data_IF_430853359216
#
_entry.id   IF_430853359216
#
_cell.length_a   1.000
_cell.length_b   1.000
_cell.length_c   1.000
_cell.angle_alpha   90.00
_cell.angle_beta   90.00
_cell.angle_gamma   90.00
#
_symmetry.space_group_name_H-M   'P 1'
#
loop_
_entity.id
_entity.type
_entity.pdbx_description
1 polymer ?
#
# COMPACT_ATOMS: atom_id res chain seq x y z
N UNK A 1 -27.00 -20.54 -60.16
CA UNK A 1 -27.70 -20.92 -59.12
C UNK A 1 -27.37 -20.00 -57.86
N UNK A 2 -28.63 -19.82 -56.78
CA UNK A 2 -28.15 -18.29 -56.24
C UNK A 2 -27.76 -18.78 -55.12
N UNK A 3 -26.67 -18.03 -54.85
CA UNK A 3 -25.82 -17.93 -53.60
C UNK A 3 -26.73 -16.81 -52.64
N UNK A 4 -26.77 -17.62 -51.52
CA UNK A 4 -27.94 -17.10 -50.76
C UNK A 4 -26.92 -17.13 -49.34
N UNK A 5 -26.44 -15.71 -49.28
CA UNK A 5 -25.77 -14.83 -48.27
C UNK A 5 -27.04 -15.49 -46.83
N UNK A 6 -26.54 -16.65 -45.84
CA UNK A 6 -27.50 -16.70 -44.69
C UNK A 6 -25.79 -15.81 -43.15
N UNK A 7 -27.13 -15.02 -42.75
CA UNK A 7 -26.22 -14.49 -41.66
C UNK A 7 -26.65 -15.51 -40.69
N UNK A 8 -26.00 -16.14 -39.95
CA UNK A 8 -26.48 -16.65 -38.52
C UNK A 8 -26.28 -15.42 -37.64
N UNK A 9 -27.17 -14.77 -36.60
CA UNK A 9 -27.20 -13.91 -35.65
C UNK A 9 -28.02 -15.32 -34.55
N UNK A 10 -26.53 -15.94 -34.08
CA UNK A 10 -27.52 -16.35 -32.84
C UNK A 10 -28.43 -15.47 -31.71
N UNK A 11 -29.46 -16.02 -31.23
CA UNK A 11 -30.24 -14.61 -30.20
C UNK A 11 -29.22 -14.79 -28.96
N UNK A 12 -28.79 -13.33 -29.25
CA UNK A 12 -28.13 -13.17 -27.82
C UNK A 12 -26.58 -12.05 -27.73
N UNK A 13 -26.48 -12.20 -29.44
CA UNK A 13 -25.49 -11.15 -29.55
C UNK A 13 -25.98 -10.54 -31.15
N UNK A 14 -25.58 -9.10 -31.10
CA UNK A 14 -25.97 -8.18 -31.86
C UNK A 14 -24.44 -8.15 -32.61
N UNK A 15 -24.70 -8.54 -33.73
CA UNK A 15 -23.31 -8.89 -34.67
C UNK A 15 -23.76 -7.48 -35.51
N UNK A 16 -23.13 -5.93 -36.02
CA UNK A 16 -23.46 -5.13 -36.11
C UNK A 16 -22.96 -5.27 -37.37
N UNK A 17 -23.81 -5.53 -38.76
CA UNK A 17 -23.72 -6.32 -39.68
C UNK A 17 -23.91 -4.63 -40.41
N UNK A 18 -23.14 -3.20 -39.99
CA UNK A 18 -23.85 -2.10 -40.64
C UNK A 18 -22.22 -1.61 -39.87
N UNK A 19 -21.36 -1.22 -39.99
CA UNK A 19 -20.39 0.16 -40.30
C UNK A 19 -20.83 0.98 -40.68
N UNK A 20 -21.76 1.70 -39.56
CA UNK A 20 -21.77 2.94 -39.27
C UNK A 20 -23.60 3.45 -40.68
N UNK A 21 -23.42 4.70 -41.13
CA UNK A 21 -24.62 4.42 -42.35
C UNK A 21 -23.95 4.14 -43.64
N UNK A 22 -23.04 3.42 -43.91
CA UNK A 22 -22.58 3.46 -45.02
C UNK A 22 -21.96 1.89 -45.17
N UNK A 23 -23.28 0.99 -46.39
CA UNK A 23 -23.46 -0.13 -46.47
C UNK A 23 -21.39 -0.31 -47.33
N UNK A 24 -20.59 -1.20 -46.30
CA UNK A 24 -19.44 -1.53 -47.35
C UNK A 24 -19.40 -2.19 -48.30
N UNK A 25 -20.61 -1.80 -49.46
CA UNK A 25 -20.06 -2.40 -50.96
C UNK A 25 -17.93 -2.32 -50.91
N UNK A 26 -17.58 -3.25 -50.95
CA UNK A 26 -15.93 -3.90 -51.48
C UNK A 26 -16.37 -2.35 -52.80
N UNK A 27 -15.15 -1.71 -52.79
CA UNK A 27 -15.05 -1.07 -54.39
C UNK A 27 -15.59 -2.15 -55.32
N UNK A 28 -16.62 -0.99 -55.78
CA UNK A 28 -17.37 -1.08 -57.01
C UNK A 28 -16.65 -2.45 -57.72
N UNK A 29 -17.44 -3.38 -57.92
CA UNK A 29 -17.06 -4.83 -58.11
C UNK A 29 -17.04 -5.84 -57.03
N UNK A 30 -17.92 -7.37 -57.81
CA UNK A 30 -18.18 -8.11 -56.52
C UNK A 30 -16.73 -8.71 -56.48
N UNK A 31 -16.06 -8.94 -55.23
CA UNK A 31 -14.93 -9.50 -54.64
C UNK A 31 -14.36 -10.65 -56.57
N UNK A 32 -13.91 -9.77 -57.01
CA UNK A 32 -12.75 -10.76 -58.40
C UNK A 32 -12.34 -12.06 -57.53
N UNK A 33 -13.51 -13.07 -58.17
CA UNK A 33 -13.18 -14.52 -57.90
C UNK A 33 -11.76 -15.18 -57.98
N UNK A 34 -10.87 -14.36 -57.59
CA UNK A 34 -8.92 -14.89 -57.99
C UNK A 34 -8.44 -15.23 -56.09
N UNK A 35 -8.85 -13.97 -55.65
CA UNK A 35 -8.06 -13.92 -53.93
C UNK A 35 -8.21 -14.76 -53.19
N UNK A 36 -9.96 -15.39 -53.08
CA UNK A 36 -10.35 -16.16 -51.96
C UNK A 36 -10.48 -18.02 -52.54
N UNK A 37 -9.82 -18.63 -53.11
CA UNK A 37 -9.36 -19.51 -54.17
C UNK A 37 -9.00 -20.72 -52.88
N UNK A 38 -9.10 -20.67 -51.80
CA UNK A 38 -8.30 -21.81 -50.99
C UNK A 38 -9.78 -21.96 -49.54
N UNK A 39 -10.03 -23.29 -49.44
CA UNK A 39 -10.81 -23.21 -47.97
C UNK A 39 -9.95 -22.48 -46.72
N UNK A 40 -10.50 -21.69 -45.96
CA UNK A 40 -9.99 -20.73 -44.91
C UNK A 40 -10.53 -19.57 -44.73
N UNK A 41 -9.66 -19.44 -43.54
CA UNK A 41 -10.82 -18.06 -43.04
C UNK A 41 -9.53 -16.79 -43.88
N UNK A 42 -10.01 -15.77 -43.92
CA UNK A 42 -9.47 -14.53 -44.10
C UNK A 42 -9.88 -13.38 -43.16
N UNK A 43 -9.05 -12.28 -42.75
CA UNK A 43 -9.39 -11.30 -41.95
C UNK A 43 -8.84 -10.07 -42.64
N UNK A 44 -9.79 -8.90 -42.95
CA UNK A 44 -10.00 -7.93 -43.15
C UNK A 44 -9.87 -6.75 -42.05
N UNK A 45 -8.97 -5.69 -41.84
CA UNK A 45 -9.34 -4.25 -41.25
C UNK A 45 -9.95 -3.64 -41.74
N UNK A 46 -11.29 -3.42 -41.50
CA UNK A 46 -11.68 -2.10 -42.17
C UNK A 46 -11.72 -0.82 -41.25
N UNK A 47 -11.37 0.42 -41.96
CA UNK A 47 -11.33 1.65 -40.75
C UNK A 47 -12.81 1.93 -41.11
N UNK A 48 -13.60 2.14 -39.76
CA UNK A 48 -14.98 3.03 -39.79
C UNK A 48 -14.22 4.52 -38.98
N UNK A 49 -15.62 5.61 -39.24
CA UNK A 49 -15.39 6.82 -38.72
C UNK A 49 -14.77 7.03 -37.11
N UNK A 50 -15.54 6.05 -36.57
CA UNK A 50 -15.22 6.26 -34.85
C UNK A 50 -14.39 4.66 -34.61
N UNK A 51 -14.48 3.54 -34.70
CA UNK A 51 -14.01 2.31 -34.85
C UNK A 51 -13.01 1.82 -36.22
N UNK A 52 -11.81 1.11 -35.89
CA UNK A 52 -11.78 -0.08 -36.75
C UNK A 52 -12.38 -1.14 -36.42
N UNK A 53 -12.18 -2.26 -37.71
CA UNK A 53 -13.39 -3.54 -37.45
C UNK A 53 -12.26 -4.66 -38.07
N UNK A 54 -12.41 -5.48 -37.83
CA UNK A 54 -12.21 -7.10 -38.30
C UNK A 54 -13.15 -7.66 -38.63
N UNK A 55 -13.21 -7.63 -40.30
CA UNK A 55 -14.09 -8.79 -40.68
C UNK A 55 -13.26 -9.88 -41.09
N UNK A 56 -13.82 -11.30 -40.44
CA UNK A 56 -13.85 -12.20 -40.94
C UNK A 56 -14.78 -13.07 -42.07
N UNK A 57 -13.44 -13.78 -42.85
CA UNK A 57 -14.39 -14.32 -43.52
C UNK A 57 -14.60 -15.74 -43.62
N UNK A 58 -15.46 -16.80 -43.77
CA UNK A 58 -15.00 -18.49 -43.96
C UNK A 58 -16.30 -18.68 -45.03
N UNK A 59 -16.12 -19.94 -45.48
CA UNK A 59 -16.27 -20.97 -46.43
C UNK A 59 -16.23 -22.25 -46.01
N UNK A 60 -17.55 -22.42 -46.20
CA UNK A 60 -17.58 -24.52 -45.99
C UNK A 60 -18.78 -24.69 -46.88
N UNK A 61 -18.43 -25.91 -47.60
CA UNK A 61 -19.57 -26.86 -48.37
C UNK A 61 -20.37 -27.17 -47.53
N UNK A 62 -21.86 -27.06 -47.36
CA UNK A 62 -22.97 -28.31 -46.73
C UNK A 62 -23.61 -28.35 -47.65
N UNK A 63 -23.88 -29.86 -48.03
CA UNK A 63 -24.48 -30.45 -48.50
C UNK A 63 -24.62 -30.45 -50.13
N UNK A 64 -23.52 -29.79 -50.67
CA UNK A 64 -22.70 -29.19 -52.06
C UNK A 64 -23.39 -27.71 -52.24
N UNK A 65 -23.82 -27.35 -51.19
CA UNK A 65 -23.72 -25.74 -51.56
C UNK A 65 -22.76 -25.20 -50.82
N UNK A 66 -22.46 -24.16 -51.03
CA UNK A 66 -21.27 -22.90 -51.04
C UNK A 66 -21.82 -22.14 -49.57
N UNK A 67 -21.42 -22.02 -48.24
CA UNK A 67 -21.92 -21.62 -47.73
C UNK A 67 -20.61 -20.25 -46.76
N UNK A 68 -20.81 -19.45 -47.35
CA UNK A 68 -20.06 -18.12 -46.87
C UNK A 68 -20.50 -17.14 -45.81
N UNK A 69 -19.67 -17.26 -44.36
CA UNK A 69 -20.02 -16.38 -43.45
C UNK A 69 -19.39 -15.41 -43.53
N UNK A 70 -19.61 -14.44 -42.84
CA UNK A 70 -19.40 -13.18 -42.73
C UNK A 70 -19.25 -12.73 -40.90
N UNK A 71 -18.11 -12.58 -40.22
CA UNK A 71 -18.14 -12.11 -38.84
C UNK A 71 -17.56 -10.85 -38.90
N UNK A 72 -18.09 -9.74 -38.14
CA UNK A 72 -17.33 -8.41 -37.80
C UNK A 72 -17.62 -8.32 -36.27
N UNK A 73 -15.97 -8.04 -36.00
CA UNK A 73 -15.67 -7.65 -34.48
C UNK A 73 -15.32 -5.98 -34.79
N UNK A 74 -15.67 -5.37 -33.69
CA UNK A 74 -15.05 -3.96 -33.09
C UNK A 74 -13.83 -4.37 -32.55
N UNK A 75 -12.59 -3.35 -33.24
CA UNK A 75 -11.00 -3.11 -32.69
C UNK A 75 -11.35 -2.01 -31.97
N UNK A 76 -10.51 -2.02 -30.87
CA UNK A 76 -9.97 -0.68 -29.90
C UNK A 76 -9.10 -1.21 -28.75
N UNK A 77 -8.42 -0.14 -28.64
CA UNK A 77 -7.11 -0.92 -27.56
C UNK A 77 -7.55 0.74 -26.45
N UNK A 78 -7.03 -0.10 -25.25
CA UNK A 78 -6.82 0.24 -23.87
C UNK A 78 -5.52 0.96 -23.61
N UNK A 79 -4.95 1.77 -23.37
CA UNK A 79 -3.91 3.03 -22.58
C UNK A 79 -4.21 2.54 -21.78
N UNK A 80 -2.88 1.80 -20.76
CA UNK A 80 -2.97 1.60 -18.99
C UNK A 80 -1.43 2.30 -18.71
N UNK A 81 -1.94 3.00 -17.82
CA UNK A 81 -0.97 4.01 -16.83
C UNK A 81 -1.14 3.82 -15.34
N UNK A 82 0.08 2.82 -14.72
CA UNK A 82 0.21 2.58 -13.14
C UNK A 82 1.16 3.43 -12.78
N UNK A 83 0.12 4.07 -12.13
CA UNK A 83 1.01 5.16 -10.94
C UNK A 83 1.58 4.39 -10.04
N UNK A 84 2.91 3.81 -9.22
CA UNK A 84 3.40 3.73 -8.14
C UNK A 84 3.12 4.79 -7.07
N UNK A 85 2.52 4.01 -6.33
CA UNK A 85 2.77 5.13 -4.42
C UNK A 85 3.35 4.53 -3.25
N UNK A 86 4.46 4.92 -2.86
CA UNK A 86 4.99 4.38 -1.66
C UNK A 86 4.72 5.07 -0.50
N UNK A 87 4.50 4.32 0.32
CA UNK A 87 4.00 4.64 1.99
C UNK A 87 5.18 4.22 2.53
N UNK A 88 6.38 4.60 2.65
CA UNK A 88 7.78 4.05 3.08
C UNK A 88 8.49 4.86 3.90
N UNK A 89 7.64 6.10 4.31
CA UNK A 89 8.28 6.54 5.32
C UNK A 89 9.25 7.84 4.62
N UNK A 90 8.52 8.82 3.94
CA UNK A 90 9.07 10.00 2.76
C UNK A 90 10.22 9.21 1.89
N UNK A 91 10.55 7.88 1.86
CA UNK A 91 11.53 7.35 0.85
C UNK A 91 12.38 6.59 1.97
N UNK A 92 12.37 6.61 3.13
CA UNK A 92 13.33 5.70 3.89
C UNK A 92 13.73 4.16 3.71
N UNK A 93 12.15 3.69 3.69
CA UNK A 93 11.65 2.31 3.51
C UNK A 93 12.11 1.40 1.92
N UNK A 94 12.50 2.92 0.96
CA UNK A 94 12.71 2.28 -0.02
C UNK A 94 14.43 2.77 -0.24
N UNK A 95 14.70 3.84 0.81
CA UNK A 95 16.40 3.78 0.53
C UNK A 95 16.87 2.25 1.33
N UNK A 96 15.80 1.87 2.28
CA UNK A 96 16.76 0.57 3.02
C UNK A 96 16.56 -0.59 1.80
N UNK A 97 15.47 -0.77 1.10
CA UNK A 97 15.42 -1.83 -0.16
C UNK A 97 16.66 -1.65 -0.64
N UNK A 98 16.91 0.31 -1.73
CA UNK A 98 17.63 0.10 -2.91
C UNK A 98 19.17 -0.14 -2.05
N UNK A 99 19.56 0.00 -0.96
CA UNK A 99 20.78 -0.24 0.41
C UNK A 99 21.00 -1.88 -0.29
N UNK A 100 19.97 -2.45 -0.14
CA UNK A 100 19.83 -4.02 0.27
C UNK A 100 20.22 -4.99 -1.26
N UNK A 101 19.43 -4.07 -2.07
CA UNK A 101 19.71 -4.59 -3.70
C UNK A 101 21.14 -3.94 -4.36
N UNK A 102 21.66 -3.23 -3.43
CA UNK A 102 23.26 -3.12 -4.32
C UNK A 102 24.34 -4.24 -4.24
N UNK A 103 23.91 -5.37 -2.95
CA UNK A 103 24.22 -6.62 -2.36
C UNK A 103 23.82 -8.07 -3.64
N UNK A 104 22.76 -7.64 -4.11
CA UNK A 104 22.28 -8.49 -5.13
C UNK A 104 21.56 -7.97 -6.08
N UNK A 105 22.83 -7.72 -7.45
CA UNK A 105 22.40 -6.18 -8.40
C UNK A 105 21.27 -7.09 -9.33
N UNK A 106 21.10 -8.27 -9.32
CA UNK A 106 20.23 -8.95 -10.29
C UNK A 106 18.77 -9.09 -9.92
N UNK A 107 18.73 -8.78 -9.08
CA UNK A 107 17.54 -9.01 -8.59
C UNK A 107 16.59 -7.09 -8.45
N UNK A 108 15.49 -7.35 -8.47
CA UNK A 108 14.56 -6.27 -9.16
C UNK A 108 13.01 -6.35 -8.84
N UNK A 109 12.65 -5.23 -8.08
CA UNK A 109 11.23 -5.07 -8.32
C UNK A 109 10.26 -4.62 -9.53
N UNK A 110 9.56 -5.72 -10.10
CA UNK A 110 8.95 -4.67 -11.66
C UNK A 110 7.23 -5.37 -11.26
N UNK A 111 6.61 -4.37 -11.91
CA UNK A 111 5.02 -4.61 -12.41
C UNK A 111 4.74 -5.36 -13.72
N UNK A 112 4.11 -6.87 -13.54
CA UNK A 112 3.76 -7.36 -14.61
C UNK A 112 1.75 -7.26 -14.80
N UNK A 113 1.94 -6.98 -16.46
CA UNK A 113 0.60 -6.95 -16.72
C UNK A 113 -0.45 -7.91 -16.72
N UNK A 114 -1.32 -7.78 -15.96
CA UNK A 114 -2.37 -9.55 -16.46
C UNK A 114 -3.47 -8.78 -17.29
N UNK A 115 -4.21 -9.75 -17.61
CA UNK A 115 -5.82 -10.09 -18.01
C UNK A 115 -6.53 -9.90 -16.57
N UNK A 116 -7.11 -9.29 -16.38
CA UNK A 116 -8.03 -9.37 -15.37
C UNK A 116 -9.38 -9.97 -15.63
N UNK A 117 -9.94 -9.64 -16.64
CA UNK A 117 -11.22 -10.85 -16.70
C UNK A 117 -11.24 -10.53 -18.12
N UNK A 118 -11.64 -11.65 -19.02
CA UNK A 118 -11.92 -12.25 -20.24
C UNK A 118 -13.06 -13.12 -19.97
N UNK A 119 -13.22 -14.04 -21.42
CA UNK A 119 -14.23 -14.77 -22.02
C UNK A 119 -13.77 -15.96 -22.12
N UNK A 120 -12.09 -15.96 -21.98
CA UNK A 120 -11.36 -17.20 -22.68
C UNK A 120 -11.27 -18.36 -21.28
N UNK A 121 -12.42 -19.10 -22.38
CA UNK A 121 -12.65 -20.48 -21.20
C UNK A 121 -11.57 -21.45 -22.14
N UNK A 122 -11.01 -21.21 -22.94
CA UNK A 122 -9.82 -22.30 -23.17
C UNK A 122 -8.44 -22.06 -23.27
N UNK A 123 -8.28 -20.60 -22.46
CA UNK A 123 -6.71 -20.38 -21.75
C UNK A 123 -5.85 -20.15 -23.08
N UNK A 124 -6.76 -19.47 -24.03
CA UNK A 124 -6.07 -19.02 -25.12
C UNK A 124 -5.57 -18.05 -25.00
N UNK A 125 -6.29 -16.64 -24.25
CA UNK A 125 -5.35 -15.53 -24.06
C UNK A 125 -4.09 -15.39 -23.28
N UNK A 126 -2.81 -14.36 -24.16
CA UNK A 126 -1.59 -14.44 -23.33
C UNK A 126 -1.38 -13.26 -23.58
N UNK A 127 -0.66 -12.89 -22.48
CA UNK A 127 0.63 -11.98 -22.72
C UNK A 127 1.75 -12.64 -22.38
N UNK A 128 2.85 -12.30 -23.24
CA UNK A 128 4.28 -13.01 -23.25
C UNK A 128 5.04 -12.35 -23.49
N UNK A 129 6.70 -12.55 -23.96
CA UNK A 129 7.65 -11.97 -24.06
C UNK A 129 8.20 -12.42 -25.66
N UNK A 130 8.45 -11.35 -26.32
CA UNK A 130 9.15 -12.13 -27.33
C UNK A 130 10.62 -11.06 -27.62
N UNK A 131 11.43 -11.27 -27.96
CA UNK A 131 13.09 -10.40 -28.68
C UNK A 131 12.98 -9.07 -27.24
N UNK A 132 12.73 -9.34 -26.10
CA UNK A 132 12.66 -8.57 -24.76
C UNK A 132 11.53 -7.51 -24.56
N UNK A 133 10.58 -7.53 -25.80
CA UNK A 133 9.29 -6.55 -25.86
C UNK A 133 8.10 -7.71 -25.27
N UNK A 134 7.07 -6.69 -25.27
CA UNK A 134 5.89 -7.20 -24.30
C UNK A 134 4.69 -7.36 -25.76
N UNK A 135 4.02 -8.60 -25.68
CA UNK A 135 2.43 -8.98 -26.79
C UNK A 135 1.31 -9.36 -26.02
N UNK A 136 0.56 -9.33 -26.05
CA UNK A 136 -1.00 -9.33 -25.85
C UNK A 136 -1.32 -10.03 -27.24
N UNK A 137 -1.79 -11.58 -26.73
CA UNK A 137 -2.91 -12.03 -27.63
C UNK A 137 -4.25 -12.78 -27.58
N UNK A 138 -5.22 -12.06 -28.05
CA UNK A 138 -6.61 -12.11 -27.33
C UNK A 138 -7.73 -13.03 -29.02
N UNK A 139 -6.24 -14.19 -29.50
CA UNK A 139 -7.07 -14.96 -30.64
C UNK A 139 -7.31 -14.35 -31.48
N UNK A 140 -6.92 -13.10 -31.83
CA UNK A 140 -7.31 -12.10 -33.01
C UNK A 140 -5.49 -12.23 -33.95
N UNK A 141 -4.33 -12.36 -33.30
CA UNK A 141 -3.04 -12.01 -33.45
C UNK A 141 -2.18 -10.95 -32.17
N UNK A 142 -1.08 -11.24 -32.41
CA UNK A 142 -0.31 -10.41 -31.66
C UNK A 142 -0.05 -9.11 -31.37
N UNK A 143 -0.86 -8.41 -30.27
CA UNK A 143 -0.45 -6.82 -30.16
C UNK A 143 0.63 -6.63 -29.16
N UNK A 144 1.37 -5.72 -30.16
CA UNK A 144 2.58 -4.66 -29.78
C UNK A 144 2.20 -3.91 -28.16
N UNK A 145 2.46 -4.49 -26.92
CA UNK A 145 2.69 -3.18 -25.49
C UNK A 145 4.10 -2.17 -26.18
N UNK A 146 3.14 -1.19 -25.64
CA UNK A 146 4.25 0.29 -25.96
C UNK A 146 4.08 1.11 -25.02
N UNK A 147 4.80 2.23 -25.04
CA UNK A 147 4.89 3.28 -23.56
C UNK A 147 4.11 4.48 -24.38
N UNK A 148 4.01 5.33 -23.49
CA UNK A 148 3.32 7.07 -23.47
C UNK A 148 4.14 7.52 -24.81
N UNK A 149 5.29 6.95 -26.13
CA UNK A 149 5.92 7.73 -26.80
C UNK A 149 6.01 6.54 -27.84
N UNK A 150 4.62 5.39 -27.62
CA UNK A 150 4.28 4.91 -29.16
C UNK A 150 5.63 3.59 -28.81
N UNK A 151 6.80 3.71 -28.06
CA UNK A 151 7.71 2.67 -27.92
C UNK A 151 7.46 1.27 -27.53
N UNK A 152 8.24 0.31 -28.17
CA UNK A 152 7.79 -1.19 -27.48
C UNK A 152 8.91 -1.03 -26.31
N UNK A 153 7.81 -1.71 -25.32
CA UNK A 153 7.93 -2.19 -24.05
C UNK A 153 7.58 -3.40 -23.44
N UNK A 154 8.46 -4.15 -22.62
CA UNK A 154 8.17 -5.22 -22.01
C UNK A 154 7.06 -5.54 -21.23
N UNK A 155 6.15 -6.15 -21.01
CA UNK A 155 4.83 -6.92 -20.07
C UNK A 155 5.54 -6.63 -18.88
N UNK A 156 6.11 -6.97 -18.43
CA UNK A 156 7.17 -7.35 -17.38
C UNK A 156 8.22 -5.58 -17.27
N UNK A 157 7.75 -4.87 -16.68
CA UNK A 157 8.73 -3.54 -16.25
C UNK A 157 8.99 -3.11 -14.88
N UNK A 158 10.48 -2.63 -14.69
CA UNK A 158 11.09 -2.63 -13.70
C UNK A 158 10.51 -1.53 -12.50
N UNK A 159 10.37 -1.62 -11.56
CA UNK A 159 9.91 -0.52 -10.60
C UNK A 159 10.85 0.06 -9.69
N UNK A 160 11.72 -0.62 -9.11
CA UNK A 160 12.63 -0.94 -8.19
C UNK A 160 13.73 -1.54 -8.02
N UNK A 161 15.01 -0.94 -8.78
CA UNK A 161 16.41 -1.58 -8.60
C UNK A 161 17.25 -0.59 -7.48
N UNK A 162 18.62 -1.34 -7.38
CA UNK A 162 19.75 -0.37 -6.55
C UNK A 162 19.49 1.06 -6.57
N UNK A 163 19.53 1.20 -8.14
CA UNK A 163 19.92 2.91 -8.45
C UNK A 163 18.68 3.54 -9.11
N UNK A 164 17.69 2.83 -9.11
CA UNK A 164 16.32 3.34 -9.74
C UNK A 164 15.00 2.91 -9.32
N UNK A 165 14.40 4.36 -8.94
CA UNK A 165 12.77 4.29 -8.82
C UNK A 165 11.83 4.68 -9.78
N UNK A 166 10.50 3.93 -10.38
CA UNK A 166 10.20 4.36 -11.14
C UNK A 166 8.55 5.13 -10.05
N UNK A 167 8.11 5.91 -10.65
CA UNK A 167 6.84 6.10 -9.77
C UNK A 167 5.05 6.14 -10.71
N UNK A 168 5.73 6.10 -12.17
CA UNK A 168 4.92 5.49 -13.52
C UNK A 168 5.25 4.72 -14.78
N UNK A 169 4.61 3.60 -14.77
CA UNK A 169 4.39 2.63 -15.54
C UNK A 169 3.39 3.12 -16.66
N UNK A 170 3.73 2.89 -18.07
CA UNK A 170 2.99 2.69 -18.95
C UNK A 170 3.00 1.33 -20.06
N UNK A 171 1.81 0.71 -20.14
CA UNK A 171 1.13 -0.25 -20.93
C UNK A 171 0.25 0.07 -21.64
N UNK A 172 0.37 0.96 -22.78
CA UNK A 172 -0.42 0.89 -24.01
C UNK A 172 -0.59 0.34 -24.97
N UNK A 173 -1.69 0.72 -26.03
CA UNK A 173 -1.80 -0.26 -26.86
C UNK A 173 -2.95 -1.32 -26.70
N UNK A 174 -3.27 -1.88 -25.53
CA UNK A 174 -3.26 -2.85 -25.47
C UNK A 174 -5.25 -3.40 -26.38
N UNK A 175 -5.34 -4.66 -26.16
CA UNK A 175 -6.10 -5.08 -27.50
C UNK A 175 -7.66 -4.79 -26.37
N UNK A 176 -9.00 -4.47 -26.73
CA UNK A 176 -10.28 -4.18 -25.90
C UNK A 176 -10.82 -5.25 -25.93
N UNK A 177 -11.25 -5.68 -27.26
CA UNK A 177 -12.04 -6.55 -27.63
C UNK A 177 -11.43 -8.21 -28.16
N UNK A 178 -11.61 -9.31 -27.65
CA UNK A 178 -11.71 -10.37 -28.60
C UNK A 178 -12.24 -10.64 -29.26
N UNK A 179 -12.46 -12.38 -29.67
CA UNK A 179 -12.71 -12.67 -30.83
C UNK A 179 -13.78 -12.32 -30.53
N UNK A 180 -14.82 -12.69 -29.97
CA UNK A 180 -16.29 -12.87 -29.25
C UNK A 180 -16.92 -11.39 -29.33
N UNK A 181 -15.75 -10.61 -28.98
CA UNK A 181 -16.13 -9.20 -29.43
C UNK A 181 -15.84 -8.77 -27.50
N UNK A 182 -16.12 -9.37 -26.64
CA UNK A 182 -16.07 -9.46 -25.24
C UNK A 182 -15.52 -8.04 -25.09
N UNK A 183 -15.21 -7.35 -23.81
CA UNK A 183 -14.43 -6.33 -23.11
C UNK A 183 -13.29 -7.57 -22.30
N UNK A 184 -12.29 -7.13 -22.78
CA UNK A 184 -10.70 -7.54 -22.09
C UNK A 184 -10.61 -6.48 -20.81
N UNK A 185 -10.71 -6.81 -19.35
CA UNK A 185 -9.94 -5.97 -18.78
C UNK A 185 -8.52 -6.19 -18.32
N UNK A 186 -7.86 -4.98 -17.83
CA UNK A 186 -6.25 -5.58 -17.86
C UNK A 186 -6.31 -4.98 -16.16
N UNK A 187 -5.11 -5.77 -15.66
CA UNK A 187 -4.80 -5.36 -13.94
C UNK A 187 -3.09 -5.26 -14.08
N UNK A 188 -2.50 -5.61 -13.11
CA UNK A 188 -1.41 -5.81 -12.77
C UNK A 188 -0.71 -6.38 -11.48
N UNK A 189 0.52 -6.94 -11.55
CA UNK A 189 0.63 -7.46 -10.53
C UNK A 189 2.49 -7.16 -10.42
N UNK A 190 2.87 -6.98 -8.66
CA UNK A 190 3.99 -6.71 -8.58
C UNK A 190 4.60 -8.31 -8.32
N UNK A 191 6.00 -7.99 -9.16
CA UNK A 191 7.15 -9.71 -9.05
C UNK A 191 8.13 -9.27 -8.12
N UNK A 192 9.23 -9.92 -8.19
CA UNK A 192 10.47 -10.44 -7.98
C UNK A 192 11.26 -10.79 -9.25
N UNK A 193 12.00 -10.37 -9.87
CA UNK A 193 13.48 -11.05 -10.67
C UNK A 193 14.51 -11.00 -10.34
N UNK A 194 14.98 -11.90 -10.67
CA UNK A 194 16.33 -12.19 -10.43
C UNK A 194 17.00 -12.84 -11.63
N UNK A 195 18.07 -11.65 -12.44
CA UNK A 195 18.51 -12.06 -13.49
C UNK A 195 17.47 -12.16 -14.82
N UNK A 196 16.32 -11.14 -15.02
CA UNK A 196 15.73 -11.24 -15.69
C UNK A 196 14.18 -12.15 -15.37
N UNK A 197 14.37 -13.37 -14.76
CA UNK A 197 13.49 -14.58 -14.46
C UNK A 197 12.38 -14.06 -13.07
N UNK A 198 11.23 -14.33 -13.21
CA UNK A 198 10.49 -14.03 -11.93
C UNK A 198 10.43 -15.32 -10.89
N UNK A 199 10.65 -14.64 -10.20
CA UNK A 199 11.03 -15.55 -8.75
C UNK A 199 9.92 -15.66 -7.49
N UNK A 200 9.65 -16.61 -6.33
CA UNK A 200 9.12 -16.42 -5.39
C UNK A 200 9.70 -15.63 -4.31
N UNK A 201 8.71 -15.03 -3.48
CA UNK A 201 9.41 -14.80 -2.04
C UNK A 201 10.31 -15.80 -1.36
N UNK A 202 9.91 -17.12 -1.67
CA UNK A 202 10.63 -18.04 -0.80
C UNK A 202 12.10 -18.06 -1.60
N UNK A 203 12.27 -18.17 -2.70
CA UNK A 203 13.90 -18.03 -3.57
C UNK A 203 14.56 -16.43 -3.07
N UNK A 204 13.76 -15.51 -3.27
CA UNK A 204 14.03 -14.40 -2.72
C UNK A 204 14.79 -14.49 -1.04
N UNK A 205 13.75 -14.82 -0.21
CA UNK A 205 14.59 -15.09 1.17
C UNK A 205 16.03 -15.89 0.93
N UNK A 206 15.86 -16.96 0.13
CA UNK A 206 17.53 -17.66 -0.24
C UNK A 206 18.19 -16.89 -1.04
N UNK A 207 18.14 -16.08 -1.55
CA UNK A 207 19.28 -15.37 -2.83
C UNK A 207 19.31 -13.91 -2.12
N UNK A 208 18.05 -13.10 -1.51
CA UNK A 208 18.85 -11.92 -1.06
C UNK A 208 17.41 -11.62 0.54
N UNK A 209 17.95 -12.23 2.06
CA UNK A 209 17.60 -12.38 2.82
C UNK A 209 17.21 -11.04 3.37
N UNK A 210 17.84 -10.11 3.00
CA UNK A 210 18.26 -8.63 3.75
C UNK A 210 17.18 -7.88 2.52
N UNK A 211 16.86 -8.15 1.66
CA UNK A 211 16.03 -7.50 1.07
C UNK A 211 14.42 -8.05 1.03
N UNK A 212 14.28 -9.44 1.14
CA UNK A 212 13.07 -10.27 1.68
C UNK A 212 12.90 -9.53 3.36
N UNK A 213 13.52 -9.34 4.09
CA UNK A 213 13.40 -9.04 5.33
C UNK A 213 12.99 -7.67 5.45
N UNK A 214 13.42 -7.04 4.74
CA UNK A 214 12.84 -5.40 4.14
C UNK A 214 11.06 -5.17 3.35
N UNK A 215 11.48 -6.14 2.76
CA UNK A 215 10.03 -6.53 1.65
C UNK A 215 8.64 -6.97 2.39
N UNK A 216 9.30 -7.79 3.67
CA UNK A 216 8.65 -8.69 4.63
C UNK A 216 7.87 -7.55 5.33
N UNK A 217 8.33 -6.18 5.52
CA UNK A 217 7.41 -5.28 6.42
C UNK A 217 6.73 -4.29 5.16
N UNK A 218 6.52 -4.91 3.96
CA UNK A 218 5.12 -4.29 2.87
C UNK A 218 4.27 -5.33 3.14
N UNK A 219 3.07 -4.34 2.68
CA UNK A 219 1.79 -4.70 1.93
C UNK A 219 1.40 -3.90 0.83
N UNK A 220 1.41 -5.00 -0.20
CA UNK A 220 0.80 -4.32 -1.73
C UNK A 220 -0.96 -3.87 -1.49
N UNK A 221 -1.20 -3.23 -2.74
CA UNK A 221 -2.71 -2.90 -2.93
C UNK A 221 -2.48 -2.61 -4.21
N UNK A 222 -3.38 -2.75 -5.33
CA UNK A 222 -3.95 -2.41 -6.79
C UNK A 222 -5.06 -2.05 -6.60
N UNK A 223 -5.62 -0.54 -7.64
CA UNK A 223 -6.99 0.50 -7.35
C UNK A 223 -6.78 0.65 -8.38
N UNK A 224 -7.94 0.37 -9.52
CA UNK A 224 -8.64 1.41 -10.05
C UNK A 224 -9.01 2.55 -9.99
N UNK A 225 -8.19 3.69 -10.14
CA UNK A 225 -8.74 4.85 -9.91
C UNK A 225 -9.73 5.45 -11.22
N UNK A 226 -9.51 5.16 -12.56
CA UNK A 226 -10.53 5.35 -13.67
C UNK A 226 -10.66 5.11 -15.16
N UNK A 227 -11.52 4.54 -15.37
CA UNK A 227 -11.54 4.16 -17.09
C UNK A 227 -12.24 5.31 -17.46
N UNK A 228 -11.66 5.72 -18.91
CA UNK A 228 -12.54 6.87 -19.73
C UNK A 228 -12.56 5.93 -21.33
N UNK A 229 -13.73 5.62 -21.60
CA UNK A 229 -14.01 5.36 -22.76
C UNK A 229 -13.91 5.97 -23.58
N UNK A 230 -13.01 6.16 -25.19
CA UNK A 230 -12.87 6.92 -25.94
C UNK A 230 -13.98 7.01 -27.30
N UNK A 231 -15.22 6.85 -26.93
CA UNK A 231 -15.83 6.88 -28.20
C UNK A 231 -16.18 7.80 -29.88
N UNK A 232 -14.97 8.01 -30.44
CA UNK A 232 -15.16 8.33 -31.35
C UNK A 232 -13.52 8.77 -31.67
N UNK A 233 -13.45 9.29 -33.03
CA UNK A 233 -11.93 9.89 -33.85
C UNK A 233 -10.83 8.61 -33.63
N UNK A 234 -11.29 7.22 -33.50
CA UNK A 234 -10.16 6.37 -33.10
C UNK A 234 -9.18 5.98 -32.18
N UNK A 235 -9.18 7.07 -31.07
CA UNK A 235 -8.67 7.06 -29.73
C UNK A 235 -8.73 5.85 -29.37
N UNK A 236 -7.49 5.53 -28.46
CA UNK A 236 -7.78 4.34 -27.46
C UNK A 236 -7.99 4.52 -26.29
N UNK A 237 -8.55 4.30 -25.80
CA UNK A 237 -9.50 3.76 -23.99
C UNK A 237 -8.25 4.51 -22.99
N UNK A 238 -8.39 5.29 -22.10
CA UNK A 238 -7.65 5.22 -20.91
C UNK A 238 -7.90 4.74 -19.70
N UNK A 239 -7.41 4.42 -18.86
CA UNK A 239 -7.02 3.46 -17.76
C UNK A 239 -6.32 3.30 -17.21
N UNK A 240 -6.18 4.41 -15.56
CA UNK A 240 -5.55 4.63 -14.82
C UNK A 240 -5.58 3.43 -13.58
N UNK A 241 -4.38 3.16 -12.62
CA UNK A 241 -4.39 2.29 -11.57
C UNK A 241 -3.38 2.57 -11.01
N UNK A 242 -3.50 2.96 -9.53
CA UNK A 242 -2.49 3.05 -8.29
C UNK A 242 -1.85 1.65 -7.74
N UNK A 243 -0.86 1.37 -7.56
CA UNK A 243 -0.25 0.57 -7.37
C UNK A 243 0.35 1.00 -5.85
N UNK A 244 -0.03 0.60 -4.72
CA UNK A 244 0.53 1.27 -3.44
C UNK A 244 1.41 0.04 -2.38
N UNK A 245 2.44 0.37 -1.91
CA UNK A 245 3.04 -0.18 -0.83
C UNK A 245 3.39 0.50 -0.08
N UNK A 246 2.87 -0.17 0.83
CA UNK A 246 2.52 0.47 2.43
C UNK A 246 3.17 -0.74 3.64
N UNK A 247 4.29 0.30 4.59
CA UNK A 247 4.82 -0.09 5.95
C UNK A 247 4.10 -0.80 6.85
N UNK A 248 4.01 -1.63 6.76
CA UNK A 248 3.14 -2.84 7.97
C UNK A 248 3.79 -3.33 8.95
N UNK A 249 3.84 -3.25 10.15
CA UNK A 249 4.28 -4.74 11.27
C UNK A 249 3.51 -3.72 12.67
N UNK A 250 4.37 -4.76 13.89
CA UNK A 250 3.69 -4.47 15.33
C UNK A 250 5.54 -4.73 16.02
N UNK A 251 4.56 -3.82 16.87
CA UNK A 251 6.16 -3.66 17.75
C UNK A 251 5.63 -3.29 19.23
N UNK A 252 6.77 -3.40 19.91
CA UNK A 252 5.85 -3.70 21.70
C UNK A 252 6.86 -1.60 22.43
N UNK A 253 5.47 -1.40 23.09
CA UNK A 253 6.46 -0.20 23.43
C UNK A 253 6.86 -0.64 25.25
N UNK A 254 8.00 -0.24 25.85
CA UNK A 254 8.25 -0.14 26.95
C UNK A 254 8.54 0.65 27.82
N UNK A 255 8.35 1.27 28.90
CA UNK A 255 8.70 2.36 30.06
C UNK A 255 9.41 1.58 31.17
N UNK A 256 10.20 2.16 31.95
CA UNK A 256 10.54 1.98 33.40
C UNK A 256 10.61 2.80 33.99
N UNK A 257 10.38 2.39 35.23
CA UNK A 257 10.17 3.64 36.52
C UNK A 257 11.78 3.71 37.39
N UNK A 258 12.09 4.19 37.60
CA UNK A 258 12.93 4.15 38.97
C UNK A 258 12.59 5.17 39.90
N UNK A 259 12.47 4.41 41.12
CA UNK A 259 12.12 4.92 42.40
C UNK A 259 13.67 5.14 42.72
N UNK A 260 13.38 6.63 44.09
CA UNK A 260 14.09 7.10 44.74
C UNK A 260 13.68 7.03 46.32
N UNK A 261 12.99 6.45 46.65
CA UNK A 261 11.66 6.55 47.94
C UNK A 261 11.82 5.89 48.91
N UNK A 262 13.30 5.19 48.95
CA UNK A 262 12.94 3.93 50.11
C UNK A 262 12.33 4.46 51.61
N UNK A 263 12.50 5.58 51.87
CA UNK A 263 11.40 6.06 53.55
C UNK A 263 9.98 5.74 53.06
N UNK A 264 9.82 6.35 52.18
CA UNK A 264 7.96 6.15 51.82
C UNK A 264 7.57 5.05 51.16
N UNK A 265 8.54 4.09 50.97
CA UNK A 265 8.13 3.00 50.54
C UNK A 265 8.41 2.45 51.88
N UNK A 266 8.83 2.20 53.00
CA UNK A 266 8.98 1.99 54.14
C UNK A 266 7.54 2.32 54.96
N UNK A 267 7.24 3.42 54.73
CA UNK A 267 6.00 4.25 55.30
C UNK A 267 4.40 3.85 54.80
N UNK A 268 4.33 3.08 53.32
CA UNK A 268 3.47 2.70 52.45
C UNK A 268 2.77 3.94 52.06
N UNK A 269 3.60 4.77 52.04
CA UNK A 269 2.74 6.36 51.36
C UNK A 269 3.15 6.43 49.97
N UNK A 270 3.41 5.48 49.22
CA UNK A 270 3.94 5.23 47.83
C UNK A 270 2.94 5.59 46.93
N UNK A 271 2.28 6.48 46.21
CA UNK A 271 1.29 6.57 45.77
C UNK A 271 1.54 5.97 44.47
N UNK A 272 0.06 5.62 44.08
CA UNK A 272 -0.34 5.38 42.81
C UNK A 272 0.02 6.45 41.94
N UNK A 273 0.47 5.15 40.50
CA UNK A 273 1.34 6.08 39.45
C UNK A 273 0.43 5.54 38.21
N UNK A 274 -0.24 6.38 37.25
CA UNK A 274 -0.88 6.28 36.09
C UNK A 274 0.08 7.02 34.56
N UNK A 275 -0.03 6.49 33.48
CA UNK A 275 0.37 6.80 32.34
C UNK A 275 -0.59 7.00 31.06
N UNK A 276 -0.15 8.16 30.76
CA UNK A 276 -1.28 8.62 29.86
C UNK A 276 -0.24 8.47 28.47
N UNK A 277 -0.43 7.26 27.61
CA UNK A 277 0.23 6.70 26.64
C UNK A 277 0.17 7.40 25.73
N UNK A 278 1.02 8.20 24.83
CA UNK A 278 0.54 8.83 23.07
C UNK A 278 1.32 7.78 22.10
N UNK A 279 0.90 8.11 20.92
CA UNK A 279 1.35 7.95 19.61
C UNK A 279 1.91 9.07 18.76
N UNK A 280 3.07 9.18 18.42
CA UNK A 280 3.39 10.35 17.19
C UNK A 280 3.31 9.67 15.58
N UNK A 281 2.74 10.28 15.39
CA UNK A 281 2.44 9.64 13.37
C UNK A 281 2.55 11.22 12.79
N UNK A 282 2.34 10.76 11.10
CA UNK A 282 2.69 11.17 10.10
C UNK A 282 1.27 11.66 9.70
N UNK A 283 0.97 13.09 9.54
CA UNK A 283 -0.31 13.59 8.82
C UNK A 283 -0.60 13.61 7.19
N UNK A 284 0.93 13.87 6.72
CA UNK A 284 0.90 14.12 5.56
C UNK A 284 2.36 12.61 5.04
N UNK A 285 2.98 12.98 3.50
CA UNK A 285 4.59 12.49 3.66
C UNK A 285 5.20 13.43 3.64
N UNK A 286 5.30 14.78 4.51
CA UNK A 286 6.03 15.72 4.52
C UNK A 286 6.43 14.75 6.12
N UNK A 287 7.72 14.68 6.08
CA UNK A 287 8.85 14.80 7.49
C UNK A 287 7.95 15.82 8.34
N UNK A 288 7.83 17.18 8.55
CA UNK A 288 7.51 17.63 9.14
C UNK A 288 5.38 17.76 9.73
N UNK A 289 5.30 17.24 9.53
CA UNK A 289 3.63 16.83 8.57
C UNK A 289 3.02 16.04 10.38
N UNK A 290 3.89 16.08 12.04
CA UNK A 290 3.62 15.19 12.99
C UNK A 290 2.26 15.01 13.73
N UNK A 291 1.71 14.66 14.11
CA UNK A 291 0.92 15.06 15.17
C UNK A 291 0.83 13.83 16.24
N UNK A 292 0.49 14.41 17.47
CA UNK A 292 1.01 13.50 18.61
C UNK A 292 -0.72 13.32 19.03
N UNK A 293 -0.84 12.39 19.14
CA UNK A 293 -2.10 11.61 19.58
C UNK A 293 -2.39 10.59 20.98
N UNK A 294 -3.43 11.26 22.12
CA UNK A 294 -3.44 10.06 23.27
C UNK A 294 -4.03 8.88 22.82
N UNK A 295 -3.60 8.19 22.74
CA UNK A 295 -3.83 6.25 22.77
C UNK A 295 -4.63 5.81 24.31
N UNK A 296 -4.20 6.06 25.12
CA UNK A 296 -4.08 5.27 26.40
C UNK A 296 -4.49 6.20 27.60
N UNK A 297 -5.53 6.25 28.16
CA UNK A 297 -5.57 7.59 29.14
C UNK A 297 -5.48 6.18 30.02
N UNK A 298 -4.39 7.14 31.22
CA UNK A 298 -4.74 6.52 33.02
C UNK A 298 -4.68 4.88 32.85
N UNK A 299 -3.70 4.60 32.18
CA UNK A 299 -2.86 2.82 32.76
C UNK A 299 -2.50 2.83 33.68
N UNK A 300 -3.26 2.41 35.13
CA UNK A 300 -2.56 2.02 35.91
C UNK A 300 -0.77 1.30 36.07
N UNK A 301 -0.55 1.66 36.92
CA UNK A 301 1.17 1.36 36.54
C UNK A 301 1.59 0.71 38.03
N UNK A 302 1.54 -0.45 37.79
CA UNK A 302 2.09 -1.04 38.73
C UNK A 302 3.51 -1.98 38.89
N UNK A 303 3.77 -2.85 39.94
CA UNK A 303 5.26 -3.12 39.84
C UNK A 303 5.44 -4.63 39.30
N UNK A 304 4.03 -4.91 38.74
CA UNK A 304 3.78 -6.34 37.89
C UNK A 304 3.48 -5.66 36.43
N UNK A 305 3.17 -4.12 36.22
CA UNK A 305 3.08 -4.27 34.60
C UNK A 305 1.90 -3.17 34.66
N UNK A 306 1.23 -2.73 33.71
CA UNK A 306 0.07 -1.72 33.36
C UNK A 306 -1.22 -2.81 33.48
N UNK A 307 -1.91 -1.90 33.95
CA UNK A 307 -3.47 -2.25 34.38
C UNK A 307 -4.34 -1.48 33.82
N UNK A 308 -5.25 -1.37 32.35
CA UNK A 308 -6.42 -1.00 31.77
C UNK A 308 -6.94 0.33 33.17
N UNK A 309 -7.87 1.50 32.43
CA UNK A 309 -8.22 2.25 33.76
C UNK A 309 -9.74 1.58 34.06
N UNK A 310 -9.92 1.64 35.57
CA UNK A 310 -10.54 1.04 36.04
C UNK A 310 -12.04 1.17 35.30
N UNK A 311 -13.02 1.08 34.61
CA UNK A 311 -13.87 1.07 34.21
C UNK A 311 -14.84 1.12 35.16
N UNK A 312 -15.56 1.95 35.26
CA UNK A 312 -17.01 1.51 36.73
C UNK A 312 -17.64 0.97 35.78
N UNK A 313 -17.70 -0.22 35.84
CA UNK A 313 -18.84 -1.11 35.15
C UNK A 313 -20.42 -0.67 35.37
N UNK A 314 -21.53 -0.13 34.93
CA UNK A 314 -23.05 -0.52 34.99
C UNK A 314 -23.19 -2.05 35.28
N UNK A 315 -23.55 -1.72 36.50
CA UNK A 315 -24.49 -3.31 37.00
C UNK A 315 -25.25 -3.63 35.72
N UNK A 316 -25.65 -4.97 35.26
CA UNK A 316 -26.66 -5.46 34.79
C UNK A 316 -26.69 -5.21 33.10
N UNK A 317 -25.97 -5.97 32.26
CA UNK A 317 -27.16 -6.84 31.34
C UNK A 317 -27.38 -6.24 29.59
N UNK A 318 -26.35 -6.45 28.90
CA UNK A 318 -26.97 -6.77 27.57
C UNK A 318 -25.74 -6.90 26.24
N UNK A 319 -25.83 -8.33 25.87
CA UNK A 319 -24.82 -8.56 24.58
C UNK A 319 -23.87 -8.35 24.29
N UNK A 320 -22.80 -8.89 23.79
CA UNK A 320 -22.10 -9.10 23.05
C UNK A 320 -21.92 -8.04 21.94
N UNK A 321 -20.67 -7.04 21.68
CA UNK A 321 -19.89 -7.47 20.55
C UNK A 321 -18.46 -7.73 20.77
N UNK A 322 -17.78 -8.68 20.00
CA UNK A 322 -16.70 -8.46 19.99
C UNK A 322 -15.48 -7.33 19.91
N UNK A 323 -14.94 -7.06 21.09
CA UNK A 323 -13.60 -6.06 20.85
C UNK A 323 -12.66 -6.67 21.52
N UNK A 324 -11.59 -6.77 20.29
CA UNK A 324 -10.05 -7.42 20.86
C UNK A 324 -9.85 -6.69 22.41
N UNK A 325 -10.01 -7.14 23.26
CA UNK A 325 -8.80 -6.69 24.39
C UNK A 325 -7.34 -6.83 24.31
N UNK A 326 -6.57 -5.51 24.55
CA UNK A 326 -4.67 -5.41 24.13
C UNK A 326 -4.54 -6.33 25.00
N UNK A 327 -3.77 -7.14 24.78
CA UNK A 327 -2.88 -8.31 25.65
C UNK A 327 -2.36 -7.71 26.79
N UNK A 328 -2.48 -8.78 28.13
CA UNK A 328 -2.04 -8.66 29.66
C UNK A 328 -0.73 -8.81 29.19
N UNK A 329 -0.02 -7.80 30.34
CA UNK A 329 1.41 -7.54 30.02
C UNK A 329 1.68 -8.85 30.80
N UNK A 330 2.83 -9.39 30.64
CA UNK A 330 3.79 -10.70 31.61
C UNK A 330 4.83 -10.38 31.30
N UNK A 331 5.79 -10.08 32.50
CA UNK A 331 7.23 -9.71 32.38
C UNK A 331 7.76 -10.06 34.31
N UNK A 332 8.19 -11.20 34.48
CA UNK A 332 8.39 -11.62 35.48
C UNK A 332 10.02 -11.08 35.86
N UNK A 333 9.35 -9.66 37.01
CA UNK A 333 10.75 -9.15 37.46
C UNK A 333 10.77 -9.87 38.91
N UNK A 334 12.32 -10.43 39.27
CA UNK A 334 13.01 -11.16 40.83
C UNK A 334 11.96 -10.11 41.94
N UNK A 335 12.15 -11.02 42.97
CA UNK A 335 10.88 -9.83 43.77
C UNK A 335 11.87 -8.77 44.59
N UNK A 336 13.60 -8.61 44.28
CA UNK A 336 14.40 -7.57 44.84
C UNK A 336 13.99 -6.33 44.00
N UNK A 337 14.06 -6.20 43.47
CA UNK A 337 13.99 -5.57 41.88
C UNK A 337 12.88 -4.66 41.92
N UNK A 338 11.81 -4.93 42.06
CA UNK A 338 10.24 -4.79 42.11
C UNK A 338 10.07 -3.65 43.42
N UNK A 339 11.14 -2.89 44.10
CA UNK A 339 10.95 -2.23 44.84
C UNK A 339 11.29 -0.83 44.31
N UNK A 340 12.33 -1.33 43.25
CA UNK A 340 13.39 -0.13 42.91
C UNK A 340 13.06 0.53 41.54
N UNK A 341 12.50 -0.78 41.10
CA UNK A 341 12.35 -0.69 39.36
C UNK A 341 10.86 -1.21 39.01
N UNK A 342 10.26 -0.66 38.50
CA UNK A 342 8.85 -1.21 37.59
C UNK A 342 9.49 -1.30 36.00
N UNK A 343 8.38 -1.70 35.09
CA UNK A 343 8.96 -2.18 33.91
C UNK A 343 7.20 -2.17 33.40
N UNK A 344 6.70 -1.19 32.27
CA UNK A 344 5.30 -1.60 31.76
C UNK A 344 6.08 -1.87 30.37
N UNK A 345 4.97 -2.52 29.97
CA UNK A 345 5.26 -3.18 28.09
C UNK A 345 3.42 -2.73 28.08
N UNK A 346 3.57 -2.48 26.51
CA UNK A 346 2.54 -2.44 25.78
C UNK A 346 2.78 -3.55 24.71
N UNK A 347 2.38 -4.18 24.18
CA UNK A 347 2.42 -5.07 23.35
C UNK A 347 1.90 -5.18 22.09
N UNK A 348 2.03 -5.58 20.68
CA UNK A 348 1.66 -5.99 19.49
C UNK A 348 0.82 -4.44 18.90
N UNK A 349 1.73 -3.07 19.38
CA UNK A 349 1.35 -1.51 18.77
C UNK A 349 1.87 -1.71 17.15
N UNK A 350 1.00 -1.00 16.67
CA UNK A 350 1.52 -0.64 15.06
C UNK A 350 3.20 0.09 15.15
N UNK A 351 4.25 -0.46 13.98
CA UNK A 351 4.93 -0.20 13.70
C UNK A 351 5.15 1.32 13.15
N UNK A 352 4.61 1.43 12.04
CA UNK A 352 4.34 2.20 10.88
C UNK A 352 3.41 2.97 10.98
N UNK A 353 3.02 4.18 10.61
CA UNK A 353 1.96 4.85 10.65
C UNK A 353 0.85 4.96 9.32
N UNK A 354 0.05 5.82 9.00
CA UNK A 354 -0.34 5.46 7.41
C UNK A 354 0.47 5.93 6.38
N UNK A 355 1.88 6.40 6.20
CA UNK A 355 2.88 7.37 4.95
C UNK A 355 3.93 6.22 5.52
N UNK A 356 3.82 5.21 6.31
CA UNK A 356 4.74 4.10 6.45
C UNK A 356 6.05 5.12 7.26
N UNK A 357 6.18 6.06 7.59
CA UNK A 357 6.76 6.07 9.09
C UNK A 357 6.96 5.40 10.50
N UNK A 358 7.89 5.25 11.00
CA UNK A 358 8.06 4.23 12.17
C UNK A 358 7.38 5.41 13.22
N UNK A 359 6.53 4.80 13.73
CA UNK A 359 5.55 5.37 15.28
C UNK A 359 6.43 5.42 16.08
N UNK A 360 6.53 6.91 16.88
CA UNK A 360 6.82 7.17 18.51
C UNK A 360 5.86 6.63 19.39
N UNK A 361 6.12 5.42 20.05
CA UNK A 361 5.39 5.89 21.30
C UNK A 361 5.77 6.38 22.79
N UNK A 362 5.43 6.98 23.21
CA UNK A 362 5.78 8.07 24.53
C UNK A 362 4.64 7.75 25.53
N UNK A 363 5.02 8.32 26.93
CA UNK A 363 4.34 8.23 27.97
C UNK A 363 4.14 9.07 28.83
N UNK A 364 3.46 9.67 29.63
CA UNK A 364 3.29 10.95 30.52
C UNK A 364 2.92 10.09 31.57
N UNK A 365 3.80 9.91 33.36
CA UNK A 365 3.31 9.67 34.30
C UNK A 365 2.17 10.79 34.81
N UNK A 366 1.36 10.33 35.48
CA UNK A 366 0.52 11.13 36.40
C UNK A 366 0.20 10.09 37.97
N UNK A 367 -0.25 11.11 38.64
CA UNK A 367 -0.52 10.38 39.70
C UNK A 367 -2.14 11.09 40.30
N UNK A 368 -2.83 9.79 41.14
CA UNK A 368 -3.84 10.41 41.29
C UNK A 368 -4.20 11.11 42.11
N UNK A 369 -3.21 11.49 43.03
CA UNK A 369 -3.25 12.46 44.30
C UNK A 369 -2.43 13.74 44.00
N UNK A 370 -2.45 15.18 44.19
CA UNK A 370 -1.51 16.27 44.02
C UNK A 370 -0.35 15.88 44.46
N UNK A 371 0.95 15.55 43.90
CA UNK A 371 2.16 14.96 44.31
C UNK A 371 2.98 15.74 45.27
N UNK A 372 2.53 17.20 45.00
CA UNK A 372 3.12 17.80 46.17
C UNK A 372 2.59 18.27 47.53
N UNK A 373 1.36 17.42 47.54
CA UNK A 373 0.84 17.30 48.90
C UNK A 373 1.14 15.92 49.95
N UNK A 374 2.22 15.62 48.74
CA UNK A 374 2.66 14.26 49.52
C UNK A 374 4.17 14.58 49.64
N UNK A 375 5.14 15.74 49.20
CA UNK A 375 6.28 15.74 49.06
C UNK A 375 7.00 15.28 47.46
N UNK A 376 6.01 14.87 47.24
CA UNK A 376 6.65 13.85 46.00
C UNK A 376 6.60 15.22 44.60
N UNK A 377 8.23 14.84 44.13
CA UNK A 377 8.66 15.53 42.86
C UNK A 377 8.37 14.82 41.75
N UNK A 378 7.90 15.72 40.82
CA UNK A 378 7.95 15.60 39.57
C UNK A 378 8.63 14.80 38.73
N UNK A 379 8.26 13.30 38.04
CA UNK A 379 8.99 12.49 37.18
C UNK A 379 9.71 13.60 36.70
N UNK A 380 11.27 12.89 36.03
CA UNK A 380 12.11 13.33 35.27
C UNK A 380 12.15 12.18 34.02
N UNK A 381 12.06 12.62 32.80
CA UNK A 381 12.38 11.82 31.53
C UNK A 381 13.32 11.08 31.28
N UNK A 382 13.99 10.37 30.62
CA UNK A 382 15.38 10.21 29.92
C UNK A 382 15.22 9.37 29.11
N UNK A 383 16.15 8.76 28.16
CA UNK A 383 16.35 7.97 26.86
C UNK A 383 17.99 7.92 27.10
N UNK A 384 18.01 6.73 27.24
CA UNK A 384 19.77 6.01 27.21
C UNK A 384 19.83 6.92 28.93
N UNK A 385 20.82 7.86 28.36
CA UNK A 385 21.84 8.78 29.66
C UNK A 385 21.77 10.09 29.05
N UNK A 386 20.21 10.38 28.43
CA UNK A 386 19.82 11.89 28.35
C UNK A 386 18.59 12.57 29.17
N UNK A 387 18.55 13.45 29.73
CA UNK A 387 17.66 13.89 30.56
C UNK A 387 16.43 14.67 29.05
N UNK A 388 15.34 15.00 29.15
CA UNK A 388 14.63 15.12 28.43
C UNK A 388 13.62 16.26 28.97
N UNK A 389 13.78 16.37 30.34
CA UNK A 389 13.01 17.09 31.24
C UNK A 389 11.74 16.24 32.06
N UNK A 390 10.73 17.18 32.41
CA UNK A 390 9.63 16.79 33.23
C UNK A 390 8.50 16.82 32.39
N UNK A 391 7.49 16.13 33.15
CA UNK A 391 6.01 16.83 32.29
C UNK A 391 5.59 17.96 32.12
N UNK A 392 5.95 18.96 32.74
CA UNK A 392 5.85 20.53 33.12
C UNK A 392 6.84 21.29 31.97
N UNK A 393 8.16 20.78 31.55
CA UNK A 393 9.60 21.61 31.48
C UNK A 393 10.39 20.54 30.59
N UNK A 394 10.66 21.14 29.03
CA UNK A 394 11.98 19.98 28.66
C UNK A 394 12.85 20.68 29.03
N UNK A 395 14.17 19.59 29.02
CA UNK A 395 15.36 20.19 29.19
C UNK A 395 16.01 20.43 27.86
N UNK A 396 15.88 21.57 27.51
CA UNK A 396 16.69 22.56 26.83
C UNK A 396 17.86 22.29 26.06
N UNK A 397 18.54 21.15 27.25
CA UNK A 397 20.05 21.08 27.07
C UNK A 397 21.36 22.79 27.46
N UNK A 398 21.29 23.12 28.41
CA UNK A 398 22.16 24.31 28.02
C UNK A 398 23.67 23.91 27.44
N UNK A 399 23.51 24.72 26.02
CA UNK A 399 24.73 24.70 25.22
C UNK A 399 24.10 25.31 24.02
N UNK A 400 23.42 26.00 24.06
CA UNK A 400 22.60 26.89 22.83
C UNK A 400 21.73 27.50 22.64
N UNK A 401 21.56 29.08 23.38
CA UNK A 401 20.50 29.58 23.65
C UNK A 401 19.67 29.85 22.86
N UNK A 402 18.34 30.04 22.69
CA UNK A 402 17.14 30.71 22.61
C UNK A 402 16.73 31.46 23.58
N UNK A 403 16.31 32.12 23.56
CA UNK A 403 16.22 33.09 24.44
C UNK A 403 14.77 33.27 24.54
N UNK A 404 13.60 32.38 25.42
CA UNK A 404 12.35 32.62 26.07
C UNK A 404 12.25 34.23 26.37
N UNK A 405 11.65 34.87 26.18
CA UNK A 405 10.70 35.96 26.57
C UNK A 405 10.03 35.78 27.72
N UNK A 406 10.46 36.76 28.95
CA UNK A 406 9.43 36.76 30.27
C UNK A 406 8.32 36.01 30.39
N UNK A 407 8.45 35.34 31.61
CA UNK A 407 7.16 35.19 32.06
C UNK A 407 7.54 35.17 33.98
N UNK A 408 6.66 36.00 34.59
CA UNK A 408 6.61 36.43 35.72
C UNK A 408 5.82 34.64 36.63
N UNK A 409 6.10 34.48 37.88
CA UNK A 409 5.81 33.23 38.81
C UNK A 409 4.41 33.36 39.39
N UNK A 410 3.48 32.89 38.84
CA UNK A 410 1.94 32.91 39.34
C UNK A 410 1.26 32.12 39.19
N UNK A 411 1.00 31.08 39.53
CA UNK A 411 -0.12 30.06 39.18
C UNK A 411 -0.61 29.54 38.13
N UNK A 412 -0.43 28.47 37.46
CA UNK A 412 -1.44 27.64 36.97
C UNK A 412 -0.70 26.21 36.95
N UNK A 413 -1.53 25.14 37.45
CA UNK A 413 -0.96 23.90 36.50
C UNK A 413 -1.39 23.88 35.24
N UNK A 414 -0.35 23.57 34.32
CA UNK A 414 -0.75 23.88 33.01
C UNK A 414 -2.22 22.57 32.62
N UNK A 415 -3.21 22.82 32.50
CA UNK A 415 -4.51 21.84 32.53
C UNK A 415 -4.67 21.97 30.77
N UNK A 416 -3.92 22.22 30.10
CA UNK A 416 -3.39 22.34 28.57
C UNK A 416 -2.92 21.44 28.19
N UNK A 417 -3.59 20.23 27.33
CA UNK A 417 -2.87 19.45 26.13
C UNK A 417 -1.56 19.85 25.45
N UNK A 418 -1.54 21.59 25.22
CA UNK A 418 -0.88 22.01 24.34
C UNK A 418 0.55 22.59 25.17
N UNK A 419 0.86 21.84 26.58
CA UNK A 419 2.24 22.31 27.49
C UNK A 419 3.23 20.77 26.87
N UNK A 420 2.03 19.79 27.40
CA UNK A 420 2.59 18.20 26.96
C UNK A 420 3.06 18.06 25.14
N UNK A 421 2.41 18.76 24.67
CA UNK A 421 1.96 18.16 22.90
C UNK A 421 3.54 19.56 22.63
N UNK A 422 3.86 20.46 23.15
CA UNK A 422 4.97 20.94 22.88
C UNK A 422 6.29 19.93 23.53
N UNK A 423 6.51 19.46 24.54
CA UNK A 423 7.17 18.19 25.07
C UNK A 423 7.43 17.46 24.27
N UNK A 424 6.31 16.36 24.18
CA UNK A 424 6.63 15.97 23.74
C UNK A 424 7.20 15.26 21.69
N UNK A 425 6.62 16.90 21.10
CA UNK A 425 7.43 17.34 19.90
C UNK A 425 9.09 17.38 19.83
N UNK A 426 9.61 17.45 21.18
CA UNK A 426 11.33 18.20 21.14
C UNK A 426 12.04 16.84 21.57
N UNK A 427 11.32 15.53 21.86
CA UNK A 427 12.28 14.17 22.63
C UNK A 427 12.47 13.31 21.57
N UNK A 428 11.99 12.99 20.82
CA UNK A 428 11.65 11.86 20.02
C UNK A 428 13.04 11.53 18.96
N UNK A 429 14.01 10.50 19.66
CA UNK A 429 14.67 9.27 18.60
C UNK A 429 14.26 8.35 19.21
N UNK A 430 14.26 6.66 18.56
CA UNK A 430 13.87 5.93 18.89
C UNK A 430 14.46 4.89 20.32
N UNK A 431 14.71 5.00 20.99
CA UNK A 431 14.90 4.23 22.72
C UNK A 431 14.00 4.34 23.70
N UNK A 432 14.68 3.31 24.24
CA UNK A 432 14.05 2.84 25.68
C UNK A 432 13.93 3.93 26.43
N UNK A 433 12.66 4.63 27.14
CA UNK A 433 12.52 5.55 27.88
C UNK A 433 12.47 5.53 29.73
N UNK A 434 13.35 6.17 30.51
CA UNK A 434 13.48 5.74 31.94
C UNK A 434 12.37 6.95 32.28
N UNK A 435 12.15 6.98 33.92
CA UNK A 435 11.09 7.59 34.20
C UNK A 435 11.93 7.90 35.88
N UNK A 436 12.12 8.67 36.14
CA UNK A 436 13.16 8.83 37.23
C UNK A 436 12.82 9.85 38.21
N UNK A 437 12.73 9.93 39.44
CA UNK A 437 12.77 10.83 40.77
C UNK A 437 14.02 11.51 40.98
N UNK A 438 14.46 13.09 40.98
CA UNK A 438 15.24 13.42 41.46
C UNK A 438 15.28 13.03 42.83
N UNK A 439 16.76 12.83 43.26
CA UNK A 439 17.10 12.58 44.83
C UNK A 439 16.71 13.90 45.37
N UNK A 440 15.79 13.76 46.71
CA UNK A 440 15.62 14.66 47.45
C UNK A 440 17.09 15.25 48.15
#
# INVERSE_FOLDING_TARGET
MGRHWRTYAGPGLHPETKIGATAVLGTEGAPTEGEINAPGITRDTVPGKNHAYEATYDREEIAGETVCTVTNRRLGNVDLTVTKDWRDGGGDGVGELQAALENTPASTLAVKLKIAASDDTEGQFKIYQKDGFGYVNLGGGDVQIQDRSERRVSSIQPILTADTKSNSLDFWNLPKYDTNGTVVRYTVEEVWLDGGNEITLDQLRTISPEVYALWNTYTSSVKEESYTANDGENKNDEQKITLTNKRTGVTDAVWYKQWYDIYMYGSGSRPDIYLDIYRTVHTSAAEDGIETELIYPSYRWTNEGLLPPETEAPSEGAGDPAGEEPGTASGDNGSADRQYFWRAELENLPKYDDWGYKITYSAVERTSVNASDFDYAIAEYWTGETCLGTRDEADTGDGGGLRSADHEPGRRQPTSVSGCQQFLRQICPERKWYLRQPPE
#
